data_IF_084849474488
#
_entry.id   IF_084849474488
#
_cell.length_a   1.000
_cell.length_b   1.000
_cell.length_c   1.000
_cell.angle_alpha   90.00
_cell.angle_beta   90.00
_cell.angle_gamma   90.00
#
_symmetry.space_group_name_H-M   'P 1'
#
loop_
_entity.id
_entity.type
_entity.pdbx_description
1 polymer ?
#
# COMPACT_ATOMS: atom_id res chain seq x y z
N UNK A 1 16.82 -16.42 -12.81
CA UNK A 1 16.04 -17.06 -12.53
C UNK A 1 14.81 -16.74 -13.48
N UNK A 2 14.38 -17.86 -14.39
CA UNK A 2 13.15 -17.25 -15.05
C UNK A 2 11.75 -18.06 -14.36
N UNK A 3 10.92 -16.57 -13.84
CA UNK A 3 9.75 -16.84 -13.18
C UNK A 3 8.37 -17.04 -14.17
N UNK A 4 7.65 -18.14 -14.48
CA UNK A 4 6.93 -18.26 -15.90
C UNK A 4 5.75 -18.50 -15.34
N UNK A 5 4.26 -17.65 -15.19
CA UNK A 5 3.19 -17.57 -14.38
C UNK A 5 2.40 -17.93 -15.76
N UNK A 6 2.38 -19.24 -15.49
CA UNK A 6 1.31 -19.70 -17.14
C UNK A 6 -0.25 -19.84 -16.30
N UNK A 7 -1.33 -19.74 -17.25
CA UNK A 7 -2.53 -19.67 -16.88
C UNK A 7 -2.88 -21.31 -16.90
N UNK A 8 -3.76 -21.71 -16.30
CA UNK A 8 -3.94 -23.33 -16.54
C UNK A 8 -4.65 -23.64 -17.66
N UNK A 9 -3.97 -25.00 -18.09
CA UNK A 9 -4.16 -25.64 -19.56
C UNK A 9 -5.73 -26.51 -19.67
N UNK A 10 -5.98 -26.74 -18.23
CA UNK A 10 -7.55 -26.89 -18.20
C UNK A 10 -8.12 -26.88 -16.39
N UNK A 11 -9.20 -27.17 -16.18
CA UNK A 11 -9.48 -27.15 -14.86
C UNK A 11 -9.10 -27.80 -13.65
N UNK A 12 -8.43 -26.89 -12.72
CA UNK A 12 -8.62 -27.18 -11.29
C UNK A 12 -7.08 -27.45 -10.38
N UNK A 13 -6.01 -26.66 -11.00
CA UNK A 13 -4.74 -26.49 -10.12
C UNK A 13 -3.79 -25.12 -10.79
N UNK A 14 -3.41 -24.57 -10.16
CA UNK A 14 -1.93 -23.35 -10.46
C UNK A 14 -1.20 -24.19 -10.17
N UNK A 15 -0.26 -24.40 -11.24
CA UNK A 15 0.91 -25.16 -11.15
C UNK A 15 2.33 -24.30 -11.32
N UNK A 16 2.87 -24.24 -9.99
CA UNK A 16 4.56 -23.44 -10.18
C UNK A 16 5.80 -24.27 -10.84
N UNK A 17 5.97 -23.84 -11.97
CA UNK A 17 7.26 -24.26 -12.39
C UNK A 17 8.69 -23.63 -12.42
N UNK A 18 9.33 -23.91 -11.57
CA UNK A 18 10.57 -23.35 -11.64
C UNK A 18 11.55 -24.30 -12.46
N UNK A 19 12.18 -23.41 -13.53
CA UNK A 19 13.29 -23.97 -14.42
C UNK A 19 14.38 -22.88 -14.24
N UNK A 20 15.30 -23.67 -14.47
CA UNK A 20 16.60 -22.66 -14.25
C UNK A 20 17.23 -22.83 -16.29
N UNK A 21 17.52 -21.46 -16.23
CA UNK A 21 18.65 -21.68 -17.54
C UNK A 21 18.76 -20.06 -17.60
N UNK A 22 20.21 -19.73 -17.47
CA UNK A 22 21.23 -18.52 -18.29
C UNK A 22 20.70 -17.39 -18.10
N UNK A 23 20.97 -16.40 -16.43
CA UNK A 23 22.02 -15.50 -16.63
C UNK A 23 21.69 -14.32 -16.73
N UNK A 24 19.60 -14.17 -17.27
CA UNK A 24 19.16 -13.10 -17.21
C UNK A 24 17.40 -13.22 -16.82
N UNK A 25 17.44 -11.94 -15.81
CA UNK A 25 15.90 -12.08 -15.23
C UNK A 25 14.96 -11.22 -15.90
N UNK A 26 13.58 -12.39 -16.92
CA UNK A 26 12.67 -11.77 -17.72
C UNK A 26 11.56 -12.68 -17.03
N UNK A 27 10.69 -11.30 -16.60
CA UNK A 27 9.12 -12.03 -16.30
C UNK A 27 8.33 -11.91 -17.93
N UNK A 28 7.76 -13.41 -18.14
CA UNK A 28 6.73 -13.22 -18.92
C UNK A 28 5.50 -13.60 -18.41
N UNK A 29 4.93 -12.08 -18.87
CA UNK A 29 3.41 -12.79 -18.44
C UNK A 29 2.84 -13.10 -19.46
N UNK A 30 2.53 -14.37 -19.62
CA UNK A 30 1.32 -14.98 -20.97
C UNK A 30 0.11 -14.15 -20.56
N UNK A 31 -0.55 -13.44 -22.07
CA UNK A 31 -2.03 -13.05 -22.10
C UNK A 31 -2.36 -14.72 -22.05
N UNK A 32 -3.23 -14.65 -20.90
CA UNK A 32 -4.49 -15.66 -20.82
C UNK A 32 -5.72 -14.95 -20.89
N UNK A 33 -6.81 -15.80 -21.21
CA UNK A 33 -8.35 -14.61 -22.12
C UNK A 33 -8.40 -14.23 -20.51
N UNK A 34 -9.05 -13.20 -20.73
CA UNK A 34 -9.14 -12.22 -19.50
C UNK A 34 -10.89 -12.75 -19.00
N UNK A 35 -11.44 -13.30 -18.44
CA UNK A 35 -12.61 -13.28 -18.53
C UNK A 35 -13.16 -11.93 -18.03
N UNK A 36 -14.52 -11.29 -18.15
CA UNK A 36 -14.77 -10.14 -17.96
C UNK A 36 -14.28 -9.90 -16.66
N UNK A 37 -13.61 -8.71 -16.76
CA UNK A 37 -13.25 -7.86 -15.56
C UNK A 37 -14.39 -7.30 -15.34
N UNK A 38 -14.46 -7.58 -13.58
CA UNK A 38 -15.63 -7.08 -13.40
C UNK A 38 -16.04 -5.39 -13.58
N UNK A 39 -17.50 -5.13 -13.58
CA UNK A 39 -17.90 -3.43 -14.69
C UNK A 39 -17.05 -2.39 -13.81
N UNK A 40 -16.33 -1.62 -14.58
CA UNK A 40 -15.71 -0.46 -14.52
C UNK A 40 -14.32 -0.16 -13.51
N UNK A 41 -13.43 -0.18 -13.80
CA UNK A 41 -12.24 0.57 -13.22
C UNK A 41 -11.79 2.06 -13.44
N UNK A 42 -13.43 2.80 -13.81
CA UNK A 42 -13.36 3.99 -13.48
C UNK A 42 -12.93 4.82 -12.61
N UNK A 43 -13.19 5.07 -11.07
CA UNK A 43 -13.62 5.38 -10.54
C UNK A 43 -11.95 5.56 -9.21
N UNK A 44 -11.86 4.23 -9.42
CA UNK A 44 -10.35 3.62 -8.27
C UNK A 44 -9.32 4.45 -9.15
N UNK A 45 -9.54 4.10 -10.50
CA UNK A 45 -8.12 4.47 -11.49
C UNK A 45 -8.22 6.14 -12.01
N UNK A 46 -9.28 6.44 -11.56
CA UNK A 46 -9.74 8.16 -12.02
C UNK A 46 -8.80 8.52 -10.38
N UNK A 47 -9.43 8.06 -9.74
CA UNK A 47 -8.48 8.47 -8.32
C UNK A 47 -7.20 8.42 -8.50
N UNK A 48 -6.65 6.95 -8.67
CA UNK A 48 -5.16 6.67 -8.65
C UNK A 48 -4.17 7.63 -9.58
N UNK A 49 -5.28 8.18 -10.89
CA UNK A 49 -4.43 9.13 -11.54
C UNK A 49 -4.86 10.25 -11.29
N UNK A 50 -5.41 10.99 -10.52
CA UNK A 50 -5.29 12.47 -10.57
C UNK A 50 -4.63 12.49 -9.56
N UNK A 51 -3.16 13.05 -8.92
CA UNK A 51 -2.43 12.74 -8.14
C UNK A 51 -2.77 14.46 -7.13
N UNK A 52 -2.10 13.95 -6.01
CA UNK A 52 -3.07 14.78 -4.91
C UNK A 52 -2.79 16.71 -4.95
N UNK A 53 -2.42 17.25 -6.17
CA UNK A 53 -1.90 18.54 -6.63
C UNK A 53 -2.27 19.01 -7.73
N UNK A 54 -3.24 18.24 -8.30
CA UNK A 54 -4.12 18.64 -9.72
C UNK A 54 -5.47 19.94 -9.32
N UNK A 55 -5.40 20.31 -8.43
CA UNK A 55 -6.28 21.97 -8.32
C UNK A 55 -5.60 22.53 -7.65
N UNK A 56 -4.97 23.81 -8.11
CA UNK A 56 -4.30 24.96 -8.44
C UNK A 56 -2.66 25.01 -8.09
N UNK A 57 -1.91 25.03 -9.31
CA UNK A 57 -0.60 26.19 -9.41
C UNK A 57 -0.66 26.57 -10.79
N UNK A 58 0.02 27.76 -10.88
CA UNK A 58 0.55 28.46 -11.80
C UNK A 58 1.73 27.98 -12.88
N UNK A 59 2.20 28.46 -13.57
CA UNK A 59 3.11 28.22 -14.59
C UNK A 59 4.62 28.47 -13.95
N UNK A 60 4.84 26.84 -12.99
CA UNK A 60 6.49 26.61 -13.13
C UNK A 60 7.20 26.13 -12.06
N UNK A 61 5.84 25.42 -11.36
CA UNK A 61 6.38 23.65 -10.54
C UNK A 61 6.86 23.06 -11.13
N UNK A 62 8.15 21.93 -11.30
CA UNK A 62 8.11 20.73 -11.42
C UNK A 62 7.00 19.87 -10.71
N UNK A 63 6.24 19.36 -11.44
CA UNK A 63 5.58 18.42 -10.51
C UNK A 63 6.86 17.43 -9.75
N UNK A 64 6.88 17.08 -8.89
CA UNK A 64 7.66 15.54 -8.41
C UNK A 64 7.48 14.41 -8.89
N UNK A 65 8.11 13.54 -9.10
CA UNK A 65 7.86 12.07 -9.43
C UNK A 65 6.84 11.54 -8.34
N UNK A 66 5.84 10.92 -8.89
CA UNK A 66 5.40 9.81 -8.08
C UNK A 66 5.88 8.76 -7.04
N UNK A 67 5.91 8.91 -5.84
CA UNK A 67 6.82 7.88 -5.51
C UNK A 67 5.52 6.29 -5.21
N UNK A 68 6.00 5.45 -4.37
CA UNK A 68 5.53 4.27 -4.18
C UNK A 68 6.50 3.75 -2.95
N UNK A 69 5.55 3.03 -1.86
CA UNK A 69 6.03 2.75 -0.60
C UNK A 69 5.33 1.25 -0.29
N UNK A 70 5.76 0.10 -0.89
CA UNK A 70 4.94 -0.70 0.20
C UNK A 70 5.07 -1.61 1.10
N UNK A 71 4.59 -1.72 2.27
CA UNK A 71 4.55 -2.27 3.73
C UNK A 71 3.95 -3.11 3.67
N UNK A 72 4.44 -4.15 4.60
CA UNK A 72 3.85 -5.58 4.93
C UNK A 72 2.83 -6.53 3.82
N UNK A 73 4.27 -6.97 2.39
CA UNK A 73 3.76 -8.03 1.58
C UNK A 73 3.76 -9.37 1.81
N UNK A 74 4.47 -9.27 2.80
CA UNK A 74 4.46 -10.71 3.85
C UNK A 74 5.83 -11.60 2.93
N UNK A 75 5.97 -13.29 3.39
CA UNK A 75 6.77 -14.11 2.83
C UNK A 75 6.12 -14.56 1.28
N UNK A 76 6.16 -14.16 -0.19
CA UNK A 76 5.58 -14.82 -0.97
C UNK A 76 5.88 -15.62 -1.73
N UNK A 77 7.25 -16.08 -0.96
CA UNK A 77 7.85 -17.55 -1.42
C UNK A 77 6.57 -18.60 -0.81
N UNK A 78 6.42 -18.39 0.33
CA UNK A 78 5.88 -18.96 1.07
C UNK A 78 4.16 -19.35 1.59
N UNK A 79 3.45 -17.99 1.15
CA UNK A 79 1.91 -17.27 1.22
C UNK A 79 1.52 -17.11 -0.14
N UNK A 80 0.49 -18.01 -0.20
CA UNK A 80 -0.05 -17.79 -1.55
C UNK A 80 -0.80 -16.07 -1.44
N UNK A 81 -1.18 -15.63 -0.62
CA UNK A 81 -2.04 -14.43 -0.24
C UNK A 81 -1.32 -13.16 -0.70
N UNK A 82 -0.01 -13.16 -0.35
CA UNK A 82 1.26 -12.26 -0.45
C UNK A 82 1.58 -12.06 -1.94
N UNK A 83 1.64 -13.59 -2.90
CA UNK A 83 2.30 -13.90 -4.23
C UNK A 83 0.90 -13.37 -4.79
N UNK A 84 -0.07 -13.10 -4.81
CA UNK A 84 -1.17 -11.99 -5.30
C UNK A 84 -1.34 -10.45 -5.08
N UNK A 85 -0.85 -10.29 -3.63
CA UNK A 85 -0.54 -8.79 -3.68
C UNK A 85 0.51 -8.79 -4.41
N UNK A 86 1.83 -9.31 -4.43
CA UNK A 86 2.68 -8.29 -5.14
C UNK A 86 2.04 -8.45 -6.43
N UNK A 87 1.38 -9.64 -7.17
CA UNK A 87 1.07 -9.40 -8.52
C UNK A 87 0.38 -8.31 -8.53
N UNK A 88 -0.55 -8.22 -7.77
CA UNK A 88 -1.22 -6.45 -8.08
C UNK A 88 -0.86 -5.21 -7.54
N UNK A 89 0.38 -5.14 -6.89
CA UNK A 89 1.26 -3.99 -6.73
C UNK A 89 2.11 -4.04 -8.11
N UNK A 90 2.84 -4.88 -8.79
CA UNK A 90 3.39 -5.05 -10.03
C UNK A 90 2.29 -4.56 -11.45
N UNK A 91 1.27 -5.18 -10.83
CA UNK A 91 0.00 -4.31 -12.02
C UNK A 91 -0.58 -2.75 -11.95
N UNK A 92 -0.26 -2.78 -10.81
CA UNK A 92 -0.95 -1.32 -10.64
C UNK A 92 -0.02 -0.11 -10.73
N UNK A 93 1.52 -0.88 -10.36
CA UNK A 93 2.55 0.44 -10.80
C UNK A 93 2.64 0.29 -12.26
N UNK A 94 2.69 -0.95 -13.09
CA UNK A 94 2.53 -0.86 -14.51
C UNK A 94 0.94 -0.14 -14.88
N UNK A 95 0.09 0.00 -14.93
CA UNK A 95 -1.03 1.08 -15.03
C UNK A 95 -0.60 2.03 -14.64
N UNK A 96 -0.14 2.73 -13.39
CA UNK A 96 0.55 4.07 -13.00
C UNK A 96 2.19 4.55 -13.65
N UNK A 97 2.81 3.46 -14.77
CA UNK A 97 4.07 4.26 -15.32
C UNK A 97 4.04 4.95 -16.15
N UNK A 98 3.24 5.91 -16.23
CA UNK A 98 3.49 7.32 -16.39
C UNK A 98 3.83 8.47 -15.34
N UNK A 99 3.66 7.69 -14.17
CA UNK A 99 4.67 8.42 -13.07
C UNK A 99 5.19 8.11 -11.86
N UNK A 100 5.49 6.83 -12.04
CA UNK A 100 6.49 6.37 -11.26
C UNK A 100 7.78 5.27 -11.45
N UNK A 101 8.94 5.77 -11.34
CA UNK A 101 10.14 5.21 -12.07
C UNK A 101 10.03 4.08 -10.91
N UNK A 102 10.51 2.86 -11.43
CA UNK A 102 11.14 1.77 -10.99
C UNK A 102 12.13 2.16 -9.46
N UNK A 103 13.19 2.83 -9.75
CA UNK A 103 13.73 3.34 -8.32
C UNK A 103 12.73 4.57 -7.58
N UNK A 104 11.62 4.86 -7.75
CA UNK A 104 10.96 5.31 -6.96
C UNK A 104 10.12 4.40 -6.31
N UNK A 105 9.90 3.51 -6.14
CA UNK A 105 8.89 2.12 -5.50
C UNK A 105 9.84 1.18 -4.73
N UNK A 106 9.36 2.16 -3.28
CA UNK A 106 10.39 1.32 -2.34
C UNK A 106 9.29 0.34 -1.41
N UNK A 107 10.08 -0.79 -1.01
CA UNK A 107 9.44 -2.11 -0.63
C UNK A 107 10.04 -2.61 0.76
N UNK A 108 9.09 -2.89 1.83
CA UNK A 108 9.98 -3.58 2.97
C UNK A 108 8.67 -4.77 3.64
N UNK A 109 8.98 -5.76 3.99
CA UNK A 109 8.84 -6.51 4.90
C UNK A 109 9.90 -6.90 5.98
N UNK A 110 9.41 -6.87 7.00
CA UNK A 110 10.50 -7.90 7.90
C UNK A 110 10.58 -9.36 7.99
N UNK A 111 9.82 -10.01 7.11
CA UNK A 111 9.79 -11.32 6.83
C UNK A 111 10.30 -12.19 5.43
N UNK A 112 10.48 -10.75 4.48
CA UNK A 112 11.46 -11.48 3.38
C UNK A 112 12.72 -11.74 3.61
N UNK A 113 12.64 -12.97 3.15
CA UNK A 113 13.93 -13.60 2.98
C UNK A 113 15.13 -13.08 1.73
N UNK A 114 16.33 -13.11 2.00
CA UNK A 114 17.45 -12.97 0.64
C UNK A 114 16.68 -13.36 -0.59
N UNK A 115 16.07 -14.57 -0.98
CA UNK A 115 16.28 -15.06 -2.29
C UNK A 115 14.25 -14.06 -2.19
N UNK A 116 14.25 -13.62 -1.77
CA UNK A 116 12.64 -12.69 -1.93
C UNK A 116 13.38 -11.44 -2.19
N UNK A 117 14.37 -10.60 -1.68
CA UNK A 117 14.83 -9.58 -1.73
C UNK A 117 15.55 -9.14 -3.22
N UNK A 118 16.28 -10.14 -3.68
CA UNK A 118 16.98 -10.57 -4.92
C UNK A 118 15.45 -10.40 -5.75
N UNK A 119 14.67 -11.41 -5.98
CA UNK A 119 13.39 -11.43 -6.95
C UNK A 119 13.15 -9.77 -6.89
N UNK A 120 12.51 -9.46 -5.68
CA UNK A 120 12.13 -7.80 -5.61
C UNK A 120 12.86 -6.19 -6.82
N UNK A 121 14.38 -7.14 -6.20
CA UNK A 121 15.64 -5.89 -6.71
C UNK A 121 15.31 -6.17 -8.15
N UNK A 122 15.55 -7.78 -8.68
CA UNK A 122 15.33 -8.43 -10.56
C UNK A 122 13.76 -7.74 -11.28
N UNK A 123 12.80 -7.64 -9.95
CA UNK A 123 11.59 -6.40 -10.64
C UNK A 123 11.99 -5.09 -10.76
N UNK A 124 12.62 -4.46 -10.06
CA UNK A 124 12.91 -2.98 -10.56
C UNK A 124 12.69 -2.53 -9.02
N UNK A 125 12.59 -3.33 -7.82
CA UNK A 125 11.75 -2.53 -6.94
C UNK A 125 13.36 -2.20 -5.97
N UNK A 126 12.82 -1.09 -5.54
CA UNK A 126 14.22 -0.66 -4.01
C UNK A 126 13.63 -1.06 -2.62
N UNK A 127 14.84 -2.06 -1.93
CA UNK A 127 14.75 -2.65 -0.78
C UNK A 127 14.59 -1.16 -0.13
N UNK A 128 13.96 -1.04 1.53
CA UNK A 128 13.93 -0.27 2.26
C UNK A 128 14.68 -1.14 2.72
N UNK A 129 16.27 -0.13 3.81
CA UNK A 129 17.37 -0.62 4.36
C UNK A 129 17.13 -1.05 5.72
N UNK A 130 16.08 -0.74 6.46
CA UNK A 130 15.75 -0.94 7.51
C UNK A 130 14.26 -0.78 7.92
N UNK A 131 13.51 -1.08 9.01
CA UNK A 131 12.11 -1.33 9.50
C UNK A 131 11.84 0.26 9.75
N UNK A 132 11.15 0.73 9.11
CA UNK A 132 10.75 2.36 9.61
C UNK A 132 9.90 2.68 10.38
N UNK A 133 9.04 1.17 10.45
CA UNK A 133 7.84 0.78 11.41
C UNK A 133 6.47 1.39 10.77
N UNK A 134 6.60 2.12 9.49
CA UNK A 134 5.43 2.98 9.28
C UNK A 134 5.79 4.15 9.35
N UNK A 135 6.64 4.62 9.78
CA UNK A 135 6.83 5.97 10.22
C UNK A 135 7.56 7.14 8.87
N UNK A 136 7.23 6.46 7.70
CA UNK A 136 8.14 7.36 6.47
C UNK A 136 7.24 8.80 5.96
N UNK A 137 7.82 9.86 6.21
CA UNK A 137 7.43 10.83 6.07
C UNK A 137 7.72 11.13 4.35
N UNK A 138 6.74 12.07 3.98
CA UNK A 138 6.57 12.20 2.60
C UNK A 138 7.81 13.13 2.06
N UNK A 139 7.93 12.94 0.78
CA UNK A 139 8.91 13.55 0.05
C UNK A 139 8.16 14.64 -1.24
N UNK A 140 7.07 14.45 -1.58
CA UNK A 140 5.89 14.86 -2.51
C UNK A 140 4.68 13.53 -2.68
N UNK A 141 4.40 13.69 -3.98
CA UNK A 141 3.32 12.80 -4.35
C UNK A 141 3.39 11.34 -3.49
N UNK A 142 2.49 10.85 -3.19
CA UNK A 142 3.46 9.41 -2.30
C UNK A 142 1.82 8.45 -2.56
N UNK A 143 1.93 7.05 -2.75
CA UNK A 143 0.75 6.40 -2.89
C UNK A 143 1.80 5.11 -1.90
N UNK A 144 0.63 5.18 -0.87
CA UNK A 144 1.16 3.53 0.06
C UNK A 144 0.51 2.46 -0.01
N UNK A 145 1.06 1.50 -0.19
CA UNK A 145 0.07 0.16 -0.35
C UNK A 145 0.63 -0.64 0.80
N UNK A 146 -0.07 -0.58 1.51
CA UNK A 146 -0.15 -1.95 2.88
C UNK A 146 -1.22 -2.68 3.46
N UNK A 147 -1.92 -3.55 2.36
CA UNK A 147 -2.89 -4.17 2.15
C UNK A 147 -2.58 -5.23 3.55
N UNK A 148 -3.21 -5.64 4.42
CA UNK A 148 -3.52 -6.28 5.56
C UNK A 148 -2.26 -6.20 6.26
N UNK A 149 -1.51 -4.88 6.28
CA UNK A 149 -0.30 -4.09 6.86
C UNK A 149 -1.52 -4.30 8.83
N UNK A 150 -0.71 -4.03 9.77
CA UNK A 150 -0.91 -3.59 11.28
C UNK A 150 -1.89 -2.63 10.98
N UNK A 151 -2.68 -2.39 12.29
CA UNK A 151 -3.39 -0.90 12.60
C UNK A 151 -2.23 0.38 12.42
N UNK A 152 -1.09 -0.32 13.77
CA UNK A 152 -0.21 0.69 14.21
C UNK A 152 0.51 1.05 12.67
N UNK A 153 0.83 0.60 11.67
CA UNK A 153 1.80 0.97 10.68
C UNK A 153 0.81 2.22 10.14
N UNK A 154 -0.46 1.76 9.77
CA UNK A 154 -1.46 3.27 9.65
C UNK A 154 -1.04 4.53 10.37
N UNK A 155 -1.33 4.06 11.83
CA UNK A 155 -1.17 5.13 12.27
C UNK A 155 0.05 5.79 12.89
N UNK A 156 1.23 5.27 12.65
CA UNK A 156 2.46 5.70 12.58
C UNK A 156 2.81 6.51 11.60
N UNK A 157 2.19 6.04 10.13
CA UNK A 157 2.26 7.00 8.91
C UNK A 157 1.35 8.35 8.91
N UNK A 158 0.06 8.08 9.44
CA UNK A 158 -0.17 9.58 9.40
C UNK A 158 0.09 10.28 10.57
N UNK A 159 0.55 9.64 11.47
CA UNK A 159 1.45 10.41 12.54
C UNK A 159 2.62 11.29 12.07
N UNK A 160 3.48 9.93 11.43
CA UNK A 160 4.73 11.05 10.78
C UNK A 160 4.81 12.10 9.51
N UNK A 161 3.30 12.30 9.50
CA UNK A 161 3.03 13.27 8.12
C UNK A 161 1.83 13.87 8.59
N UNK A 162 1.45 14.43 9.71
CA UNK A 162 0.41 14.99 10.83
C UNK A 162 -0.27 16.48 9.92
N UNK A 163 0.24 16.78 8.69
CA UNK A 163 -0.23 18.28 8.37
C UNK A 163 -1.31 18.01 7.17
N UNK A 164 -1.91 19.08 7.28
CA UNK A 164 -3.27 18.86 6.31
C UNK A 164 -2.55 18.80 4.31
N UNK A 165 -1.35 19.49 4.60
CA UNK A 165 -0.74 19.60 3.17
C UNK A 165 -0.01 18.18 2.65
N UNK A 166 0.86 17.35 3.98
CA UNK A 166 1.35 16.30 3.97
C UNK A 166 0.14 15.32 3.54
N UNK A 167 -0.81 15.25 4.77
CA UNK A 167 -1.72 14.44 4.10
C UNK A 167 -2.62 14.15 2.93
N UNK A 168 -2.72 15.38 2.29
CA UNK A 168 -3.27 15.42 0.91
C UNK A 168 -2.29 14.62 -0.04
N UNK A 169 -1.42 15.21 -0.05
CA UNK A 169 -0.55 14.62 -0.95
C UNK A 169 -0.17 12.86 -0.73
N UNK A 170 -0.66 12.05 -0.18
CA UNK A 170 -0.84 10.75 0.23
C UNK A 170 -2.01 9.97 -0.41
N UNK A 171 -2.16 8.56 -0.81
CA UNK A 171 -2.87 8.03 -0.99
C UNK A 171 -2.38 6.67 -0.14
N UNK A 172 -3.35 6.04 0.31
CA UNK A 172 -2.91 4.56 0.78
C UNK A 172 -4.07 3.39 -0.23
N UNK A 173 -3.57 2.32 -0.61
CA UNK A 173 -4.14 1.50 -0.74
C UNK A 173 -4.02 0.78 0.33
N UNK A 174 -4.78 0.20 0.90
CA UNK A 174 -4.49 -0.57 2.37
C UNK A 174 -5.76 -1.19 3.14
N UNK A 175 -6.21 -1.43 4.38
CA UNK A 175 -7.46 -1.89 5.56
C UNK A 175 -8.37 -0.92 5.63
N UNK A 176 -9.43 -1.08 5.38
CA UNK A 176 -10.20 0.20 5.78
C UNK A 176 -10.18 0.01 7.33
N UNK A 177 -9.89 1.72 7.15
CA UNK A 177 -10.50 2.81 8.55
C UNK A 177 -11.71 2.64 8.70
N UNK A 178 -12.99 2.88 8.27
CA UNK A 178 -14.07 2.38 9.06
C UNK A 178 -14.12 1.01 9.22
N UNK A 179 -13.24 0.38 8.76
CA UNK A 179 -13.65 -1.30 9.11
C UNK A 179 -12.90 -1.38 10.52
N UNK A 180 -11.76 -0.85 10.79
CA UNK A 180 -11.08 -0.56 12.25
C UNK A 180 -11.53 0.13 13.37
N UNK A 181 -12.57 1.09 12.80
CA UNK A 181 -13.92 1.80 13.88
C UNK A 181 -14.69 0.87 14.42
N UNK A 182 -15.12 0.37 13.00
CA UNK A 182 -16.51 -0.87 13.66
C UNK A 182 -16.38 -2.37 14.53
N UNK A 183 -14.76 -2.47 14.09
CA UNK A 183 -14.06 -3.81 14.76
C UNK A 183 -13.44 -4.01 16.42
N UNK A 184 -13.19 -2.41 16.73
CA UNK A 184 -12.67 -1.99 17.88
C UNK A 184 -13.71 -1.37 18.74
N UNK A 185 -13.03 -1.75 20.11
CA UNK A 185 -14.10 -0.94 21.01
C UNK A 185 -13.90 0.26 21.21
N UNK A 186 -14.65 1.44 20.72
CA UNK A 186 -14.44 3.12 20.54
C UNK A 186 -13.44 3.60 21.60
N UNK A 187 -13.46 3.29 22.88
CA UNK A 187 -12.73 3.99 23.70
C UNK A 187 -10.46 3.27 22.67
N UNK A 188 -10.54 1.71 22.74
CA UNK A 188 -9.09 1.32 22.49
C UNK A 188 -9.06 2.02 21.16
N UNK A 189 -10.04 2.07 20.12
CA UNK A 189 -9.68 2.77 18.82
C UNK A 189 -9.08 4.46 19.10
N UNK A 190 -9.77 5.26 19.88
CA UNK A 190 -9.60 6.44 20.10
C UNK A 190 -7.96 6.92 21.10
N UNK A 191 -8.09 5.84 21.87
CA UNK A 191 -6.83 6.06 22.47
C UNK A 191 -5.74 5.29 21.78
N UNK A 192 -5.33 4.03 21.02
CA UNK A 192 -4.38 3.38 20.19
C UNK A 192 -4.14 4.12 18.78
N UNK A 193 -5.18 4.11 18.28
CA UNK A 193 -5.15 4.44 16.90
C UNK A 193 -5.87 5.85 16.24
N UNK A 194 -5.61 7.20 17.44
CA UNK A 194 -6.10 8.02 17.39
C UNK A 194 -5.85 9.01 16.06
N UNK A 195 -4.65 8.70 15.70
CA UNK A 195 -4.07 9.45 14.42
C UNK A 195 -5.44 8.78 12.94
N UNK A 196 -5.38 8.07 12.87
CA UNK A 196 -6.85 7.28 11.55
C UNK A 196 -8.48 7.82 12.57
N UNK A 197 -8.97 7.65 13.56
CA UNK A 197 -9.99 8.49 14.03
C UNK A 197 -9.54 10.20 13.88
N UNK A 198 -9.18 10.88 14.24
CA UNK A 198 -9.19 11.89 13.66
C UNK A 198 -9.15 12.28 12.12
N UNK A 199 -8.73 11.58 11.22
CA UNK A 199 -8.81 11.81 10.15
C UNK A 199 -10.05 11.03 9.28
N UNK A 200 -10.76 10.22 9.97
CA UNK A 200 -11.57 9.80 9.96
C UNK A 200 -12.75 10.06 9.04
N UNK A 201 -13.15 11.35 9.34
CA UNK A 201 -14.32 12.25 8.38
C UNK A 201 -14.02 13.05 7.26
N UNK A 202 -12.42 13.00 7.37
CA UNK A 202 -11.78 14.24 6.68
C UNK A 202 -11.39 12.85 5.00
N UNK A 203 -10.94 11.84 5.66
CA UNK A 203 -10.88 10.20 4.84
C UNK A 203 -12.08 9.98 3.62
N UNK A 204 -11.64 10.53 2.34
CA UNK A 204 -12.33 9.75 1.19
C UNK A 204 -11.83 8.09 1.14
N UNK A 205 -13.21 7.45 1.57
CA UNK A 205 -12.72 5.80 1.53
C UNK A 205 -13.16 4.95 0.36
N UNK A 206 -12.16 4.57 -0.57
CA UNK A 206 -13.48 3.65 -1.73
C UNK A 206 -12.98 2.15 -1.68
N UNK A 207 -14.09 1.24 -1.13
CA UNK A 207 -13.38 0.06 -1.35
C UNK A 207 -13.02 -0.61 -2.89
N UNK A 208 -12.46 -1.52 -2.62
CA UNK A 208 -11.80 -2.76 -3.75
C UNK A 208 -12.88 -3.19 -4.12
N UNK A 209 -13.17 -4.02 -5.16
CA UNK A 209 -14.25 -4.64 -5.76
C UNK A 209 -13.80 -6.19 -5.26
N UNK A 210 -14.67 -6.51 -4.62
CA UNK A 210 -14.43 -8.36 -3.91
C UNK A 210 -13.77 -9.34 -5.47
N UNK A 211 -13.25 -9.81 -5.27
CA UNK A 211 -11.82 -10.61 -5.82
C UNK A 211 -12.79 -12.30 -5.49
N UNK A 212 -13.67 -12.28 -6.58
CA UNK A 212 -14.22 -13.67 -6.92
C UNK A 212 -14.10 -14.97 -6.54
N UNK A 213 -12.76 -14.85 -7.24
CA UNK A 213 -11.84 -16.77 -6.37
C UNK A 213 -10.97 -16.37 -5.77
N UNK A 214 -10.94 -15.21 -5.27
CA UNK A 214 -9.98 -14.97 -3.56
C UNK A 214 -10.35 -13.91 -3.02
N UNK A 215 -11.51 -14.20 -2.42
CA UNK A 215 -12.43 -13.03 -1.88
C UNK A 215 -11.51 -12.70 -0.47
N UNK A 216 -10.46 -13.52 0.11
CA UNK A 216 -9.65 -12.99 1.19
C UNK A 216 -8.42 -12.60 1.10
N UNK A 217 -8.12 -12.19 -0.07
CA UNK A 217 -6.73 -11.72 -0.64
C UNK A 217 -6.99 -9.99 -0.54
N UNK A 218 -8.07 -9.63 -1.14
CA UNK A 218 -8.41 -8.13 -0.73
C UNK A 218 -9.36 -7.43 -0.24
N UNK A 219 -10.24 -8.86 0.71
CA UNK A 219 -11.04 -8.11 1.93
C UNK A 219 -10.46 -7.23 2.51
N UNK A 220 -11.63 -5.90 2.82
CA UNK A 220 -11.39 -5.26 3.69
C UNK A 220 -10.15 -4.29 3.23
N UNK A 221 -9.92 -4.60 1.56
CA UNK A 221 -9.10 -3.21 1.01
C UNK A 221 -9.98 -1.74 0.60
N UNK A 222 -9.36 -0.67 0.80
CA UNK A 222 -10.07 -0.06 0.51
C UNK A 222 -8.72 1.11 -0.19
N UNK A 223 -9.28 2.38 -0.76
CA UNK A 223 -7.64 3.38 -1.44
C UNK A 223 -8.85 4.68 -0.41
N UNK A 224 -7.83 5.14 0.12
CA UNK A 224 -7.38 6.38 0.99
C UNK A 224 -7.43 7.77 0.38
N UNK A 225 -8.13 8.35 0.19
CA UNK A 225 -7.96 9.79 -0.44
C UNK A 225 -8.06 10.86 1.17
N UNK A 226 -7.20 11.97 1.16
CA UNK A 226 -7.23 12.90 2.08
C UNK A 226 -7.60 14.07 1.52
N UNK A 227 -8.57 14.59 1.11
CA UNK A 227 -8.62 15.80 0.28
C UNK A 227 -8.08 17.25 1.05
N UNK A 228 -7.89 18.27 0.78
CA UNK A 228 -7.50 19.10 1.46
C UNK A 228 -8.05 20.14 1.78
N UNK A 229 -9.39 20.34 0.99
CA UNK A 229 -10.68 20.84 1.50
C UNK A 229 -11.50 20.50 3.08
N UNK A 230 -11.73 18.93 2.69
CA UNK A 230 -11.58 18.35 4.23
C UNK A 230 -11.15 18.33 5.13
N UNK A 231 -9.84 18.14 5.31
CA UNK A 231 -8.48 17.82 6.12
C UNK A 231 -8.55 19.51 6.82
N UNK A 232 -8.44 20.52 6.20
CA UNK A 232 -8.84 22.04 6.58
C UNK A 232 -10.01 22.35 7.50
N UNK A 233 -11.09 21.60 6.85
CA UNK A 233 -12.20 21.80 7.71
C UNK A 233 -12.53 21.07 8.89
N UNK A 234 -11.65 20.09 9.49
CA UNK A 234 -10.98 19.58 10.88
C UNK A 234 -10.79 20.49 11.77
N UNK A 235 -11.28 20.44 13.06
CA UNK A 235 -10.60 21.49 14.02
C UNK A 235 -8.87 21.94 14.02
N UNK A 236 -8.74 23.24 14.57
CA UNK A 236 -7.35 23.67 14.18
C UNK A 236 -6.40 23.07 15.13
N UNK A 237 -6.46 22.66 16.57
CA UNK A 237 -6.23 21.87 17.08
C UNK A 237 -6.05 20.55 17.08
N UNK A 238 -6.72 20.06 16.05
CA UNK A 238 -6.20 18.68 15.64
C UNK A 238 -4.74 18.47 15.13
N UNK A 239 -4.07 19.46 14.60
CA UNK A 239 -2.96 19.86 14.15
C UNK A 239 -1.56 20.45 14.62
N UNK A 240 -1.75 20.25 15.76
CA UNK A 240 -0.68 20.74 17.08
C UNK A 240 -0.13 19.02 17.40
N UNK A 241 0.89 19.88 17.69
CA UNK A 241 1.89 18.78 18.07
C UNK A 241 1.70 17.50 18.71
N UNK A 242 1.67 16.67 18.18
CA UNK A 242 1.29 15.29 18.92
C UNK A 242 2.35 14.29 19.12
N UNK A 243 2.33 13.41 20.15
CA UNK A 243 3.12 12.57 20.39
C UNK A 243 3.04 11.24 19.72
N UNK A 244 4.60 10.80 19.69
CA UNK A 244 4.23 9.78 18.97
C UNK A 244 3.60 8.01 19.39
N UNK A 245 2.59 7.87 18.79
CA UNK A 245 2.14 6.86 19.21
C UNK A 245 2.62 5.92 20.09
N UNK A 246 2.25 5.54 21.75
CA UNK A 246 2.45 4.27 22.10
C UNK A 246 1.58 3.39 22.22
N UNK A 247 2.25 2.16 21.71
CA UNK A 247 0.84 0.39 21.83
C UNK A 247 1.28 -0.41 22.78
N UNK A 248 -0.01 -0.16 23.52
CA UNK A 248 0.03 -1.53 24.23
C UNK A 248 0.90 -2.94 23.85
N UNK A 249 0.85 -3.80 24.75
CA UNK A 249 2.00 -4.93 24.09
C UNK A 249 0.67 -6.20 23.22
N UNK A 250 -0.77 -5.74 23.50
CA UNK A 250 -0.86 -6.86 22.34
C UNK A 250 -1.49 -5.89 21.33
N UNK A 251 -1.25 -4.47 20.79
CA UNK A 251 -1.47 -3.59 19.65
C UNK A 251 0.16 -3.84 19.26
N UNK A 252 1.31 -4.28 19.93
CA UNK A 252 2.49 -4.78 19.44
C UNK A 252 2.96 -5.64 18.25
N UNK A 253 1.94 -6.46 18.96
CA UNK A 253 1.78 -8.23 17.90
C UNK A 253 1.29 -7.82 16.46
N UNK A 254 0.65 -6.39 15.95
CA UNK A 254 0.50 -6.32 14.73
C UNK A 254 1.87 -5.44 14.04
N UNK A 255 2.61 -5.20 14.91
CA UNK A 255 4.14 -4.07 14.38
C UNK A 255 5.01 -4.95 14.81
N UNK A 256 5.98 -5.37 13.58
CA UNK A 256 7.20 -5.72 14.42
C UNK A 256 8.00 -4.84 14.64
N UNK A 257 8.66 -4.26 15.30
CA UNK A 257 9.38 -3.50 15.77
C UNK A 257 11.13 -3.48 15.66
N UNK A 258 11.90 -2.67 15.43
CA UNK A 258 13.34 -2.81 16.02
C UNK A 258 13.71 -3.34 17.25
N UNK A 259 14.58 -4.43 17.38
CA UNK A 259 15.04 -4.10 19.05
C UNK A 259 15.66 -3.22 19.37
N UNK A 260 15.32 -2.79 20.61
CA UNK A 260 15.80 -1.90 21.37
C UNK A 260 17.23 -2.11 21.09
N UNK A 261 18.33 -1.13 21.09
CA UNK A 261 19.89 -1.22 21.15
C UNK A 261 19.95 -0.89 22.82
#
# INVERSE_FOLDING_TARGET
MIVRLCPPKRKGRLRWSLRERAGSVRVLICPGPLGPLPPHPGTIWKALRSPPAAEQEGPGGRAGALRCVCYGLGSFCSCGKARLQLAFLLLLLEELKVGIPPEMCFVFDPVFSTLEIEVLSGLGLTMLPWNEEGKRSIEGPTLFYMIHCGKALYNNLLWSNWSAEALSQMVVVGNSFRGFEERLLAKVFHENYNYIAKVLEATQEEALPPHVQHPDVFNDTSVHRFPLQKLRSLPQDCWTCQPEPLYPEEAQLEIIRNKAQ
#
